data_IF_972523859406
#
_entry.id   IF_972523859406
#
_cell.length_a   1.000
_cell.length_b   1.000
_cell.length_c   1.000
_cell.angle_alpha   90.00
_cell.angle_beta   90.00
_cell.angle_gamma   90.00
#
_symmetry.space_group_name_H-M   'P 1'
#
loop_
_entity.id
_entity.type
_entity.pdbx_description
1 polymer ?
#
# COMPACT_ATOMS: atom_id res chain seq x y z
N UNK A 1 -2.54 -5.34 -7.10
CA UNK A 1 -3.98 -5.26 -6.05
C UNK A 1 -4.76 -3.39 -5.70
N UNK A 2 -5.57 -3.43 -6.00
CA UNK A 2 -6.11 -2.52 -6.30
C UNK A 2 -7.38 -2.28 -5.34
N UNK A 3 -7.99 -1.29 -4.67
CA UNK A 3 -9.48 -1.34 -4.09
C UNK A 3 -9.52 -0.22 -3.83
N UNK A 4 -10.79 -0.03 -2.66
CA UNK A 4 -11.01 1.52 -1.82
C UNK A 4 -11.56 1.16 -0.73
N UNK A 5 -10.98 1.91 -0.03
CA UNK A 5 -11.55 1.63 2.16
C UNK A 5 -12.25 3.11 2.06
N UNK A 6 -13.16 2.95 2.74
CA UNK A 6 -13.96 3.94 3.56
C UNK A 6 -13.85 3.94 4.86
N UNK A 7 -13.00 5.08 5.51
CA UNK A 7 -12.71 4.94 7.02
C UNK A 7 -13.72 6.48 7.40
N UNK A 8 -13.93 6.37 8.76
CA UNK A 8 -14.38 7.56 9.54
C UNK A 8 -14.05 9.06 8.50
N UNK A 9 -13.55 9.45 8.37
CA UNK A 9 -12.25 10.54 8.16
C UNK A 9 -11.62 10.81 6.77
N UNK A 10 -11.84 9.52 6.10
CA UNK A 10 -10.85 9.26 4.83
C UNK A 10 -11.84 8.48 4.02
N UNK A 11 -11.43 8.71 2.61
CA UNK A 11 -11.83 7.76 1.30
C UNK A 11 -10.25 7.38 0.79
N UNK A 12 -10.13 6.18 0.23
CA UNK A 12 -9.00 5.65 0.49
C UNK A 12 -8.76 4.32 -1.21
N UNK A 13 -8.04 5.35 -2.23
CA UNK A 13 -8.33 4.49 -3.25
C UNK A 13 -6.55 3.78 -2.88
N UNK A 14 -6.32 2.31 -2.86
CA UNK A 14 -5.34 2.20 -2.61
C UNK A 14 -4.85 1.10 -4.14
N UNK A 15 -3.71 0.97 -4.82
CA UNK A 15 -2.55 0.72 -5.47
C UNK A 15 -1.22 -0.25 -4.96
N UNK A 16 -1.22 -1.48 -4.77
CA UNK A 16 -0.04 -2.24 -4.52
C UNK A 16 0.32 -3.02 -6.13
N UNK A 17 1.73 -2.68 -5.73
CA UNK A 17 2.01 -4.06 -7.07
C UNK A 17 4.08 -4.42 -7.01
N UNK A 18 3.95 -5.56 -7.31
CA UNK A 18 5.14 -5.56 -6.74
C UNK A 18 6.16 -5.49 -8.75
N UNK A 19 5.04 -5.04 -9.51
CA UNK A 19 5.36 -5.36 -11.01
C UNK A 19 6.11 -4.24 -11.38
N UNK A 20 7.30 -3.62 -11.80
CA UNK A 20 8.09 -3.03 -11.87
C UNK A 20 7.25 -1.91 -13.48
N UNK A 21 6.96 -2.73 -14.45
CA UNK A 21 5.90 -2.05 -15.33
C UNK A 21 4.25 -1.28 -14.45
N UNK A 22 4.08 -1.26 -13.18
CA UNK A 22 3.34 -0.54 -12.93
C UNK A 22 4.47 1.32 -12.50
N UNK A 23 5.15 1.04 -11.87
CA UNK A 23 5.90 1.90 -11.51
C UNK A 23 5.49 3.94 -12.45
N UNK A 24 5.57 4.92 -11.67
CA UNK A 24 5.57 6.16 -12.55
C UNK A 24 6.37 6.09 -13.37
N UNK A 25 6.07 7.03 -14.68
CA UNK A 25 7.28 7.36 -15.45
C UNK A 25 8.43 8.20 -15.03
N UNK A 26 8.29 8.99 -14.24
CA UNK A 26 9.23 10.08 -13.20
C UNK A 26 10.06 9.42 -12.07
N UNK A 27 9.12 8.58 -11.52
CA UNK A 27 10.15 7.10 -11.08
C UNK A 27 10.96 6.43 -11.78
N UNK A 28 10.41 6.09 -12.68
CA UNK A 28 11.50 5.10 -13.82
C UNK A 28 12.31 5.77 -14.70
N UNK A 29 12.25 7.27 -14.69
CA UNK A 29 13.51 7.95 -15.37
C UNK A 29 14.47 8.76 -14.39
N UNK A 30 13.61 8.52 -13.09
CA UNK A 30 14.86 9.03 -12.08
C UNK A 30 15.51 7.33 -11.50
N UNK A 31 15.68 6.48 -12.09
CA UNK A 31 15.95 5.17 -11.55
C UNK A 31 15.60 4.77 -10.45
N UNK A 32 14.57 4.63 -10.00
CA UNK A 32 13.75 4.25 -8.93
C UNK A 32 13.50 3.31 -9.05
N UNK A 33 13.61 1.86 -8.15
CA UNK A 33 13.13 0.58 -8.25
C UNK A 33 11.70 0.49 -7.18
N UNK A 34 11.42 1.74 -6.39
CA UNK A 34 10.20 1.44 -6.01
C UNK A 34 9.04 2.84 -5.93
N UNK A 35 8.50 3.03 -5.85
CA UNK A 35 7.53 3.86 -5.70
C UNK A 35 6.32 3.93 -4.80
N UNK A 36 6.68 4.76 -3.17
CA UNK A 36 5.72 4.92 -2.37
C UNK A 36 4.99 5.98 -2.16
N UNK A 37 4.20 6.39 -2.29
CA UNK A 37 3.50 7.69 -2.30
C UNK A 37 1.98 7.76 -1.42
N UNK A 38 1.93 9.19 -0.97
CA UNK A 38 0.19 9.23 -0.20
C UNK A 38 -0.06 10.60 -0.49
N UNK A 39 -1.15 10.15 -1.45
CA UNK A 39 -2.30 11.86 -1.47
C UNK A 39 -2.92 11.77 -0.73
N UNK A 40 -2.66 13.41 -0.72
CA UNK A 40 -3.54 13.75 1.06
C UNK A 40 -4.45 15.20 0.43
N UNK A 41 -5.18 15.60 0.65
CA UNK A 41 -5.62 16.98 0.65
C UNK A 41 -4.99 17.55 -1.00
N UNK A 42 -5.05 16.69 -1.78
CA UNK A 42 -4.05 17.67 -2.96
C UNK A 42 -2.31 17.43 -2.50
N UNK A 43 -1.63 17.22 -1.80
CA UNK A 43 -0.39 17.09 -1.64
C UNK A 43 -0.13 15.93 -1.64
N UNK A 44 1.45 15.32 -2.37
CA UNK A 44 1.90 14.04 -2.14
C UNK A 44 2.89 14.05 -0.78
N UNK A 45 2.66 13.38 -0.50
CA UNK A 45 4.29 12.73 0.31
C UNK A 45 4.54 11.43 -0.54
N UNK A 46 6.10 11.49 -0.98
CA UNK A 46 6.53 10.63 -1.41
C UNK A 46 7.58 10.18 -0.47
N UNK A 47 7.88 8.46 -0.36
CA UNK A 47 8.85 8.30 0.80
C UNK A 47 9.27 7.14 0.40
N UNK A 48 9.72 6.83 -0.56
CA UNK A 48 10.36 5.55 -1.67
C UNK A 48 11.63 5.39 -1.01
N UNK A 49 12.57 6.45 0.15
CA UNK A 49 13.47 6.76 0.23
C UNK A 49 13.41 7.52 2.18
N UNK A 50 14.48 6.56 3.06
CA UNK A 50 14.27 7.10 3.79
C UNK A 50 13.63 5.97 5.33
N UNK A 51 13.59 4.51 4.88
CA UNK A 51 13.29 3.55 5.66
C UNK A 51 14.27 3.22 7.04
N UNK A 52 15.77 3.57 6.79
CA UNK A 52 16.93 2.79 7.67
C UNK A 52 17.05 2.57 8.78
N UNK A 53 16.31 3.93 9.69
CA UNK A 53 16.41 3.92 10.97
C UNK A 53 15.01 3.17 11.38
N UNK A 54 14.09 3.33 11.16
CA UNK A 54 12.47 2.64 11.78
C UNK A 54 12.38 1.78 12.74
N UNK A 55 13.59 0.33 12.13
CA UNK A 55 13.40 -0.79 13.43
C UNK A 55 14.41 -0.31 14.34
N UNK A 56 15.32 0.42 14.31
CA UNK A 56 16.13 0.92 15.73
C UNK A 56 14.81 1.44 16.66
N UNK A 57 14.62 2.58 15.99
CA UNK A 57 13.07 3.23 16.76
C UNK A 57 12.37 2.89 17.08
N UNK A 58 11.62 1.72 16.52
CA UNK A 58 11.08 0.33 17.00
C UNK A 58 11.04 0.18 18.07
N UNK A 59 12.30 -0.80 18.24
CA UNK A 59 12.38 -1.41 19.52
C UNK A 59 13.18 -0.59 20.59
N UNK A 60 13.46 0.65 20.95
CA UNK A 60 12.99 1.82 21.53
C UNK A 60 12.20 1.91 21.71
N UNK A 61 10.70 2.21 21.47
CA UNK A 61 9.65 2.19 21.64
C UNK A 61 9.07 1.29 22.28
N UNK A 62 9.67 0.07 22.20
CA UNK A 62 9.07 -1.60 22.24
C UNK A 62 9.77 -1.47 24.02
N UNK A 63 10.60 -1.34 24.16
CA UNK A 63 11.60 -1.20 25.46
C UNK A 63 11.11 -0.41 25.93
N UNK A 64 10.84 0.66 25.91
CA UNK A 64 10.29 2.20 26.45
C UNK A 64 8.71 1.56 27.31
N UNK A 65 8.10 0.20 26.81
CA UNK A 65 6.74 0.50 27.10
C UNK A 65 5.87 1.21 26.05
N UNK A 66 5.98 1.54 25.32
CA UNK A 66 5.21 2.13 23.77
C UNK A 66 5.39 1.58 22.80
N UNK A 67 5.48 0.44 22.80
CA UNK A 67 5.23 -0.56 21.88
C UNK A 67 4.16 -0.48 21.06
N UNK A 68 3.92 -0.89 19.72
CA UNK A 68 2.55 -1.26 19.36
C UNK A 68 2.09 -3.25 19.77
N UNK A 69 0.94 -2.84 20.44
CA UNK A 69 0.58 -4.21 20.50
C UNK A 69 -0.32 -5.05 19.82
N UNK A 70 -0.92 -5.93 20.63
CA UNK A 70 -2.37 -6.82 20.01
C UNK A 70 -3.57 -5.64 19.41
N UNK A 71 -3.75 -4.58 20.26
CA UNK A 71 -5.08 -3.85 19.98
C UNK A 71 -4.50 -2.76 18.86
N UNK A 72 -3.34 -2.14 18.79
CA UNK A 72 -3.06 -1.41 17.96
C UNK A 72 -2.53 -2.43 16.30
N UNK A 73 -2.82 -3.42 16.06
CA UNK A 73 -2.40 -4.16 15.23
C UNK A 73 -3.86 -4.69 14.81
N UNK A 74 -4.71 -5.12 15.81
CA UNK A 74 -5.81 -5.89 15.05
C UNK A 74 -6.24 -5.39 14.53
N UNK A 75 -6.73 -3.93 13.76
CA UNK A 75 -7.51 -2.97 12.90
C UNK A 75 -7.01 -3.39 11.45
N UNK A 76 -5.31 -3.52 11.16
CA UNK A 76 -5.14 -3.47 9.95
C UNK A 76 -4.90 -5.02 9.73
N UNK A 77 -4.93 -6.02 10.89
CA UNK A 77 -5.48 -7.45 10.50
C UNK A 77 -6.36 -7.55 9.84
N UNK A 78 -7.62 -7.38 10.37
CA UNK A 78 -8.76 -7.48 10.42
C UNK A 78 -9.17 -6.68 8.58
N UNK A 79 -8.48 -5.56 8.22
CA UNK A 79 -8.86 -4.99 7.06
C UNK A 79 -8.14 -6.12 5.85
N UNK A 80 -6.59 -5.80 5.77
CA UNK A 80 -5.85 -7.25 4.71
C UNK A 80 -6.76 -8.71 4.67
N UNK A 81 -7.85 -9.13 5.75
CA UNK A 81 -8.05 -10.60 6.09
C UNK A 81 -9.14 -9.89 5.16
N UNK A 82 -10.38 -8.93 5.92
CA UNK A 82 -11.30 -8.89 4.50
C UNK A 82 -10.91 -8.48 3.28
N UNK A 83 -9.64 -7.80 2.56
CA UNK A 83 -9.48 -7.76 1.71
C UNK A 83 -9.42 -9.47 0.91
N UNK A 84 -8.50 -10.19 1.66
CA UNK A 84 -7.84 -11.76 1.28
C UNK A 84 -9.13 -12.36 0.54
N UNK A 85 -10.65 -12.01 1.39
CA UNK A 85 -11.70 -12.79 1.35
C UNK A 85 -12.77 -12.29 -0.02
N UNK A 86 -12.64 -11.25 -0.12
CA UNK A 86 -13.21 -10.36 -1.04
C UNK A 86 -13.36 -10.70 -2.24
N UNK A 87 -14.62 -10.81 -2.97
CA UNK A 87 -15.09 -10.89 -4.46
C UNK A 87 -14.90 -9.62 -4.96
N UNK A 88 -13.91 -9.53 -5.80
CA UNK A 88 -13.59 -8.50 -6.60
C UNK A 88 -14.93 -8.00 -7.85
N UNK A 89 -14.97 -6.36 -7.65
CA UNK A 89 -16.13 -6.40 -8.25
C UNK A 89 -15.94 -5.83 -9.96
N UNK A 90 -14.05 -5.55 -10.57
CA UNK A 90 -14.29 -5.06 -11.36
C UNK A 90 -14.01 -3.63 -10.92
N UNK A 91 -13.66 -2.82 -12.30
CA UNK A 91 -13.35 -0.99 -12.31
C UNK A 91 -14.47 -0.65 -12.00
N UNK A 92 -15.01 -0.83 -10.47
CA UNK A 92 -16.91 -0.17 -10.54
C UNK A 92 -16.67 1.52 -9.57
N UNK A 93 -17.29 2.46 -9.64
CA UNK A 93 -17.45 3.31 -9.13
C UNK A 93 -15.89 4.29 -9.07
N UNK A 94 -15.78 4.47 -8.14
CA UNK A 94 -14.30 4.68 -7.41
C UNK A 94 -13.43 4.25 -6.91
N UNK A 95 -12.27 4.07 -8.10
CA UNK A 95 -10.92 3.13 -8.41
C UNK A 95 -9.97 3.95 -8.31
N UNK A 96 -8.99 3.63 -7.68
CA UNK A 96 -7.28 3.87 -7.73
C UNK A 96 -7.09 4.16 -9.43
N UNK A 97 -6.41 5.05 -9.90
CA UNK A 97 -6.46 5.80 -11.21
C UNK A 97 -5.03 4.08 -12.00
N UNK A 98 -4.40 3.90 -11.16
CA UNK A 98 -3.91 2.57 -11.85
C UNK A 98 -4.40 1.06 -11.74
N UNK A 99 -5.31 1.14 -11.22
CA UNK A 99 -6.31 -0.43 -11.40
C UNK A 99 -6.77 -0.46 -12.72
N UNK A 100 -6.56 0.24 -13.52
CA UNK A 100 -6.83 -0.04 -15.16
C UNK A 100 -5.62 -0.26 -15.60
N UNK A 101 -4.44 -0.31 -15.31
CA UNK A 101 -3.48 -0.72 -15.59
C UNK A 101 -3.32 -2.82 -15.82
N UNK A 102 -3.04 -3.19 -16.62
CA UNK A 102 -2.66 -4.57 -17.52
C UNK A 102 -2.05 -5.29 -16.16
N UNK A 103 -3.02 -6.55 -16.05
CA UNK A 103 -3.16 -7.82 -15.24
C UNK A 103 -1.65 -8.24 -15.77
N UNK A 104 -0.51 -8.77 -15.19
CA UNK A 104 0.76 -9.46 -15.66
C UNK A 104 0.90 -11.12 -14.82
N UNK A 105 1.53 -11.20 -15.58
CA UNK A 105 1.45 -13.12 -15.17
C UNK A 105 2.21 -12.91 -13.65
N UNK A 106 1.61 -13.82 -12.55
CA UNK A 106 2.63 -14.16 -11.84
C UNK A 106 4.11 -14.03 -11.94
N UNK A 107 5.16 -13.87 -10.98
CA UNK A 107 6.61 -13.68 -11.65
C UNK A 107 6.97 -15.28 -11.38
N UNK A 108 6.27 -16.44 -9.95
CA UNK A 108 6.01 -17.42 -9.73
C UNK A 108 5.70 -18.78 -10.59
N UNK A 109 4.53 -18.05 -11.71
CA UNK A 109 3.77 -18.58 -12.08
C UNK A 109 2.72 -18.91 -11.29
N UNK A 110 2.11 -18.74 -10.10
CA UNK A 110 1.04 -18.76 -9.70
C UNK A 110 -0.43 -18.38 -10.55
N UNK A 111 -1.52 -18.67 -10.43
CA UNK A 111 -2.80 -18.60 -10.99
C UNK A 111 -3.89 -18.27 -9.32
N UNK A 112 -4.73 -17.45 -9.75
CA UNK A 112 -5.23 -16.91 -8.41
C UNK A 112 -7.06 -16.62 -8.93
#
# INVERSE_FOLDING_TARGET
MAGYLEMERARVRYFLSINPDTLPQEALLSGKRTYRSLMMEGQEVEFSDGFTELHTDSYKHILEGKGFGLEEAKASIGIVHSIRNAKPVGLKGDYHPFAVKESASHPFGWNF
#
